data_IF_388628654396
#
_entry.id   IF_388628654396
#
_cell.length_a   1.000
_cell.length_b   1.000
_cell.length_c   1.000
_cell.angle_alpha   90.00
_cell.angle_beta   90.00
_cell.angle_gamma   90.00
#
_symmetry.space_group_name_H-M   'P 1'
#
loop_
_entity.id
_entity.type
_entity.pdbx_description
1 polymer ?
#
# COMPACT_ATOMS: atom_id res chain seq x y z
N UNK A 1 22.50 -13.21 19.43
CA UNK A 1 23.40 -11.85 18.34
C UNK A 1 22.68 -11.97 16.96
N UNK A 2 21.40 -11.43 16.71
CA UNK A 2 20.75 -11.33 15.81
C UNK A 2 21.97 -10.02 14.35
N UNK A 3 22.41 -10.34 13.66
CA UNK A 3 22.76 -9.12 12.75
C UNK A 3 22.08 -8.43 11.94
N UNK A 4 21.76 -7.28 12.70
CA UNK A 4 20.98 -6.37 11.65
C UNK A 4 22.21 -5.34 10.77
N UNK A 5 22.06 -5.82 9.43
CA UNK A 5 22.48 -5.41 8.30
C UNK A 5 21.22 -4.36 8.24
N UNK A 6 20.63 -3.08 8.55
CA UNK A 6 20.21 -2.57 7.50
C UNK A 6 20.34 -0.68 8.04
N UNK A 7 21.44 -0.49 6.96
CA UNK A 7 21.38 1.29 7.43
C UNK A 7 20.10 2.26 7.12
N UNK A 8 19.24 2.27 7.31
CA UNK A 8 17.78 3.04 7.57
C UNK A 8 17.24 2.74 8.66
N UNK A 9 17.21 3.97 9.82
CA UNK A 9 16.49 3.59 11.33
C UNK A 9 15.00 2.92 10.98
N UNK A 10 14.59 3.52 9.48
CA UNK A 10 12.88 3.16 9.36
C UNK A 10 12.72 1.20 9.18
N UNK A 11 13.09 0.64 10.10
CA UNK A 11 12.76 -0.84 9.66
C UNK A 11 11.60 -1.29 9.79
N UNK A 12 10.23 -1.49 8.41
CA UNK A 12 9.60 -2.07 9.33
C UNK A 12 9.09 -3.35 8.96
N UNK A 13 8.09 -4.35 10.46
CA UNK A 13 8.14 -5.88 10.61
C UNK A 13 6.73 -6.46 9.63
N UNK A 14 7.20 -6.88 8.86
CA UNK A 14 6.41 -7.28 8.23
C UNK A 14 5.61 -8.90 8.30
N UNK A 15 6.60 -9.83 9.26
CA UNK A 15 6.32 -10.87 9.64
C UNK A 15 7.31 -11.46 10.77
N UNK A 16 6.32 -12.69 11.63
CA UNK A 16 7.09 -13.90 12.26
C UNK A 16 7.48 -14.63 11.40
N UNK A 17 8.66 -14.98 10.96
CA UNK A 17 8.98 -16.12 10.31
C UNK A 17 9.16 -17.10 11.31
N UNK A 18 8.56 -18.20 11.14
CA UNK A 18 7.88 -19.55 11.87
C UNK A 18 9.55 -20.15 11.50
N UNK A 19 9.99 -21.35 12.60
CA UNK A 19 10.75 -22.01 11.76
C UNK A 19 11.00 -22.98 10.82
N UNK A 20 10.09 -23.48 10.62
CA UNK A 20 9.38 -24.42 9.45
C UNK A 20 10.24 -24.02 8.26
N UNK A 21 10.36 -22.58 8.28
CA UNK A 21 10.36 -21.90 7.03
C UNK A 21 12.40 -22.30 6.50
N UNK A 22 12.67 -22.03 8.00
CA UNK A 22 14.13 -22.05 7.72
C UNK A 22 14.82 -23.25 7.24
N UNK A 23 13.45 -24.19 7.11
CA UNK A 23 14.63 -25.52 6.92
C UNK A 23 14.92 -25.82 5.21
N UNK A 24 13.50 -24.64 4.72
CA UNK A 24 13.62 -25.24 2.94
C UNK A 24 13.61 -23.96 2.26
N UNK A 25 13.98 -22.68 3.02
CA UNK A 25 14.04 -21.63 2.61
C UNK A 25 14.88 -20.59 2.63
N UNK A 26 15.98 -20.27 2.06
CA UNK A 26 17.55 -19.83 1.78
C UNK A 26 17.72 -18.48 1.79
N UNK A 27 16.61 -17.79 1.17
CA UNK A 27 16.81 -16.06 0.94
C UNK A 27 15.37 -15.51 1.41
N UNK A 28 15.13 -14.46 1.94
CA UNK A 28 14.01 -13.95 2.66
C UNK A 28 12.89 -13.80 1.40
N UNK A 29 13.30 -13.56 0.09
CA UNK A 29 12.31 -13.80 -1.11
C UNK A 29 11.76 -14.76 -1.04
N UNK A 30 12.10 -16.44 -1.18
CA UNK A 30 11.45 -17.42 -1.13
C UNK A 30 10.27 -17.98 0.22
N UNK A 31 10.84 -16.97 1.04
CA UNK A 31 9.73 -17.18 2.17
C UNK A 31 8.77 -16.56 1.76
N UNK A 32 8.71 -15.00 1.60
CA UNK A 32 8.15 -14.52 0.77
C UNK A 32 6.65 -15.12 0.07
N UNK A 33 7.80 -15.29 -1.30
CA UNK A 33 7.06 -16.04 -1.93
C UNK A 33 5.94 -17.36 -1.69
N UNK A 34 6.11 -17.42 -0.24
CA UNK A 34 5.48 -19.39 0.09
C UNK A 34 4.59 -18.61 1.16
N UNK A 35 4.62 -17.32 1.65
CA UNK A 35 4.01 -17.10 2.54
C UNK A 35 2.50 -16.08 2.32
N UNK A 36 3.21 -15.61 1.05
CA UNK A 36 2.07 -14.58 0.57
C UNK A 36 1.07 -14.75 -1.00
N UNK A 37 0.16 -14.88 -1.40
CA UNK A 37 -0.69 -15.54 -2.01
C UNK A 37 -0.05 -15.06 -3.45
N UNK A 38 -0.26 -15.89 -4.07
CA UNK A 38 0.09 -15.54 -5.81
C UNK A 38 0.11 -13.57 -5.94
N UNK A 39 0.90 -13.09 -6.59
CA UNK A 39 1.06 -11.85 -7.12
C UNK A 39 0.95 -10.33 -5.56
N UNK A 40 0.95 -10.73 -4.95
CA UNK A 40 1.72 -10.25 -3.28
C UNK A 40 2.39 -10.04 -3.00
N UNK A 41 2.59 -9.16 -2.46
CA UNK A 41 4.10 -9.02 -2.04
C UNK A 41 3.76 -8.26 -0.24
N UNK A 42 2.76 -8.57 0.08
CA UNK A 42 2.16 -8.88 1.59
C UNK A 42 1.54 -9.86 2.31
N UNK A 43 1.11 -9.74 3.54
CA UNK A 43 0.86 -10.32 4.43
C UNK A 43 -1.11 -10.23 4.66
N UNK A 44 -2.09 -10.59 3.67
CA UNK A 44 -2.98 -10.24 3.87
C UNK A 44 -4.17 -11.22 4.70
N UNK A 45 -4.99 -10.41 5.48
CA UNK A 45 -5.38 -11.65 7.03
C UNK A 45 -7.35 -11.91 5.72
N UNK A 46 -7.34 -11.28 4.82
CA UNK A 46 -8.50 -11.51 3.97
C UNK A 46 -8.06 -11.66 2.73
N UNK A 47 -8.73 -12.82 2.22
CA UNK A 47 -7.47 -13.97 0.59
C UNK A 47 -8.62 -12.32 -0.67
N UNK A 48 -9.60 -11.89 -0.31
CA UNK A 48 -10.13 -10.95 -1.43
C UNK A 48 -9.52 -9.41 -1.14
N UNK A 49 -9.08 -9.04 0.04
CA UNK A 49 -8.33 -7.97 0.56
C UNK A 49 -7.20 -7.41 -0.44
N UNK A 50 -7.18 -7.64 -1.99
CA UNK A 50 -5.71 -7.37 -2.75
C UNK A 50 -5.28 -5.79 -2.70
N UNK A 51 -4.29 -6.46 -3.20
CA UNK A 51 -3.51 -4.44 -3.49
C UNK A 51 -4.45 -3.92 -4.48
N UNK A 52 -5.10 -4.46 -5.35
CA UNK A 52 -5.76 -3.25 -5.78
C UNK A 52 -7.20 -3.29 -5.22
N UNK A 53 -7.64 -3.77 -4.29
CA UNK A 53 -8.52 -3.36 -3.33
C UNK A 53 -8.37 -2.20 -2.33
N UNK A 54 -6.98 -2.26 -2.19
CA UNK A 54 -6.72 -1.14 -1.54
C UNK A 54 -6.57 -0.05 -2.59
N UNK A 55 -5.64 -0.18 -3.67
CA UNK A 55 -5.59 1.65 -4.18
C UNK A 55 -7.02 1.77 -4.79
N UNK A 56 -7.76 0.33 -5.02
CA UNK A 56 -9.08 1.30 -5.30
C UNK A 56 -10.13 2.21 -4.30
N UNK A 57 -10.14 1.83 -3.21
CA UNK A 57 -10.22 2.41 -1.98
C UNK A 57 -9.46 3.79 -2.17
N UNK A 58 -7.87 3.97 -2.13
CA UNK A 58 -7.56 5.46 -2.27
C UNK A 58 -8.33 6.18 -3.76
N UNK A 59 -8.46 5.38 -4.99
CA UNK A 59 -9.13 6.03 -5.71
C UNK A 59 -10.53 6.44 -5.37
N UNK A 60 -11.22 5.50 -5.38
CA UNK A 60 -12.41 5.71 -5.10
C UNK A 60 -12.97 7.15 -3.98
N UNK A 61 -12.09 7.09 -3.14
CA UNK A 61 -12.39 8.18 -1.84
C UNK A 61 -11.60 9.49 -2.72
N UNK A 62 -11.34 9.60 -4.13
CA UNK A 62 -10.30 10.98 -4.24
C UNK A 62 -9.24 11.11 -3.67
N UNK A 63 -8.88 10.58 -2.77
CA UNK A 63 -7.53 10.46 -1.77
C UNK A 63 -6.20 10.50 -2.93
N UNK A 64 -6.19 9.91 -3.73
CA UNK A 64 -5.05 10.11 -4.92
C UNK A 64 -5.57 10.13 -6.23
N UNK A 65 -4.39 10.35 -7.07
CA UNK A 65 -4.86 10.00 -8.51
C UNK A 65 -3.37 9.31 -8.84
N UNK A 66 -3.60 8.49 -9.70
CA UNK A 66 -2.31 7.61 -10.21
C UNK A 66 -1.70 7.93 -11.86
N UNK A 67 -0.77 7.88 -12.30
CA UNK A 67 -0.18 7.97 -13.64
C UNK A 67 0.76 7.05 -13.94
N UNK A 68 0.06 5.83 -14.02
CA UNK A 68 1.78 4.63 -14.45
C UNK A 68 2.39 5.19 -15.52
N UNK A 69 3.76 4.55 -15.81
CA UNK A 69 4.15 4.85 -16.65
C UNK A 69 4.98 3.00 -17.32
N UNK A 70 5.01 3.08 -18.22
CA UNK A 70 5.08 1.70 -18.64
C UNK A 70 6.59 1.97 -19.49
N UNK A 71 7.74 0.68 -19.72
CA UNK A 71 9.00 0.92 -20.58
C UNK A 71 7.91 1.24 -21.97
N UNK A 72 9.52 2.13 -22.68
CA UNK A 72 9.30 2.55 -24.13
C UNK A 72 9.18 1.29 -24.76
N UNK A 73 9.50 0.31 -24.87
CA UNK A 73 10.04 -1.28 -25.44
C UNK A 73 8.94 -2.07 -24.59
N UNK A 74 8.41 -2.05 -23.77
CA UNK A 74 7.17 -3.21 -23.71
C UNK A 74 6.26 -2.55 -22.73
N UNK A 75 5.23 -1.66 -23.51
CA UNK A 75 4.07 -1.03 -23.18
C UNK A 75 3.48 -1.99 -21.84
N UNK A 76 3.09 -3.45 -21.62
CA UNK A 76 2.69 -4.27 -20.29
C UNK A 76 3.24 -4.10 -19.33
N UNK A 77 4.94 -3.29 -19.18
CA UNK A 77 5.62 -3.70 -18.11
C UNK A 77 5.61 -1.94 -17.46
N UNK A 78 4.85 -2.01 -16.61
CA UNK A 78 4.65 -0.88 -15.90
C UNK A 78 5.75 -0.90 -14.72
N UNK A 79 6.77 0.21 -15.39
CA UNK A 79 8.36 0.12 -14.53
C UNK A 79 8.11 1.22 -13.30
N UNK A 80 7.25 2.77 -13.27
CA UNK A 80 7.21 3.11 -12.30
C UNK A 80 5.28 3.81 -12.10
N UNK A 81 4.57 3.82 -11.10
CA UNK A 81 3.87 5.08 -10.79
C UNK A 81 4.05 6.15 -9.99
N UNK A 82 3.59 7.24 -11.17
CA UNK A 82 3.43 8.61 -10.17
C UNK A 82 2.18 8.46 -9.12
N UNK A 83 1.83 9.29 -7.88
CA UNK A 83 1.40 9.00 -7.03
C UNK A 83 0.44 10.55 -6.60
N UNK A 84 -0.68 11.13 -6.84
CA UNK A 84 -0.60 12.43 -6.50
C UNK A 84 -1.44 12.98 -5.73
N UNK A 85 -1.21 12.62 -4.09
CA UNK A 85 -2.31 12.82 -3.10
C UNK A 85 -2.87 14.05 -2.86
N UNK A 86 -4.29 14.11 -2.67
CA UNK A 86 -5.38 15.17 -2.58
C UNK A 86 -5.83 15.86 -1.99
N UNK A 87 -5.81 14.43 -0.70
CA UNK A 87 -6.47 14.71 0.14
C UNK A 87 -6.34 13.49 1.47
N UNK A 88 -5.99 13.74 2.76
CA UNK A 88 -6.11 12.51 3.84
C UNK A 88 -7.67 12.34 4.33
N UNK A 89 -8.51 11.69 4.37
CA UNK A 89 -9.71 11.45 5.16
C UNK A 89 -9.15 11.42 6.55
N UNK A 90 -9.73 12.04 7.31
CA UNK A 90 -9.98 12.11 8.79
C UNK A 90 -11.22 10.82 9.21
N UNK A 91 -10.55 10.61 10.32
CA UNK A 91 -12.30 9.97 11.24
C UNK A 91 -13.29 10.83 11.11
N UNK A 92 -13.00 12.49 11.38
CA UNK A 92 -14.23 13.31 11.11
C UNK A 92 -14.69 13.69 10.23
N UNK A 93 -13.97 13.47 8.76
CA UNK A 93 -13.99 13.61 7.79
C UNK A 93 -14.76 12.32 7.20
N UNK A 94 -14.62 11.59 7.99
CA UNK A 94 -15.34 9.44 7.41
C UNK A 94 -17.06 9.71 7.48
N UNK A 95 -17.56 10.75 8.04
CA UNK A 95 -18.64 10.93 8.21
C UNK A 95 -19.66 9.53 8.57
N UNK A 96 -19.19 8.54 9.02
CA UNK A 96 -19.88 7.73 9.80
C UNK A 96 -19.02 6.63 10.78
N UNK A 97 -19.52 5.91 11.73
CA UNK A 97 -18.71 5.51 12.89
C UNK A 97 -17.78 4.04 11.75
N UNK A 98 -16.30 4.47 12.56
CA UNK A 98 -15.21 3.83 11.83
C UNK A 98 -15.17 2.22 11.33
N UNK A 99 -16.10 1.34 11.97
CA UNK A 99 -16.34 -0.12 11.59
C UNK A 99 -17.37 -0.45 10.85
N UNK A 100 -18.54 0.97 10.15
CA UNK A 100 -19.40 0.85 9.27
C UNK A 100 -18.45 0.90 7.98
N UNK A 101 -19.43 -0.16 7.23
CA UNK A 101 -18.99 -0.28 5.52
C UNK A 101 -20.06 1.04 4.90
N UNK A 102 -18.82 1.98 3.86
CA UNK A 102 -19.22 1.74 2.63
C UNK A 102 -19.11 1.15 1.29
N UNK A 103 -20.08 1.59 0.13
CA UNK A 103 -20.15 0.71 -0.74
C UNK A 103 -19.06 1.36 -1.40
N UNK A 104 -17.99 0.80 -2.77
CA UNK A 104 -17.89 1.14 -4.05
C UNK A 104 -18.79 1.74 -4.80
N UNK A 105 -17.72 2.89 -5.32
CA UNK A 105 -18.74 3.75 -6.66
C UNK A 105 -18.78 3.32 -7.67
N UNK A 106 -18.08 2.03 -7.76
CA UNK A 106 -18.09 1.72 -8.76
C UNK A 106 -17.94 -0.40 -8.76
N UNK A 107 -18.36 -1.08 -10.01
CA UNK A 107 -18.50 -2.40 -9.59
C UNK A 107 -17.08 -3.04 -9.07
N UNK A 108 -16.94 -3.97 -7.87
CA UNK A 108 -15.73 -4.24 -7.46
C UNK A 108 -15.88 -5.43 -6.90
N UNK A 109 -15.29 -6.71 -6.58
CA UNK A 109 -14.98 -7.71 -6.15
C UNK A 109 -15.78 -7.97 -4.60
N UNK A 110 -15.04 -7.08 -3.89
CA UNK A 110 -15.24 -6.91 -2.89
C UNK A 110 -16.33 -5.40 -2.86
N UNK A 111 -17.89 -5.35 -2.40
CA UNK A 111 -18.27 -4.19 -2.58
C UNK A 111 -18.10 -2.75 -1.84
N UNK A 112 -17.53 -3.57 -0.25
CA UNK A 112 -17.41 -2.60 0.52
C UNK A 112 -16.51 -2.30 1.39
N UNK A 113 -16.12 -1.25 2.08
CA UNK A 113 -14.68 -1.19 3.08
C UNK A 113 -15.14 -0.10 3.97
N UNK A 114 -14.44 -0.16 4.80
CA UNK A 114 -14.61 0.75 6.70
C UNK A 114 -13.39 1.92 6.49
N UNK A 115 -13.34 2.40 7.90
CA UNK A 115 -12.27 3.45 7.95
C UNK A 115 -10.70 3.03 8.08
N UNK A 116 -10.86 2.03 8.43
CA UNK A 116 -9.44 0.71 8.91
C UNK A 116 -8.85 0.21 7.46
N UNK A 117 -10.02 -0.03 6.67
CA UNK A 117 -9.77 -0.53 5.34
C UNK A 117 -9.04 0.68 4.48
N UNK A 118 -9.43 2.01 4.56
CA UNK A 118 -8.90 3.18 4.45
C UNK A 118 -7.56 3.18 5.14
N UNK A 119 -6.98 3.23 5.92
CA UNK A 119 -5.71 3.76 6.87
C UNK A 119 -4.85 2.39 5.93
N UNK A 120 -5.72 1.14 6.31
CA UNK A 120 -4.35 -0.03 5.50
C UNK A 120 -3.94 0.27 4.11
N UNK A 121 -5.36 0.81 3.31
CA UNK A 121 -4.93 1.34 1.87
C UNK A 121 -3.07 1.99 1.73
N UNK A 122 -2.88 2.94 2.52
CA UNK A 122 -1.51 3.43 2.06
C UNK A 122 -0.71 2.39 2.23
N UNK A 123 -0.47 1.58 2.96
CA UNK A 123 0.40 0.87 3.43
C UNK A 123 0.29 -0.66 2.21
N UNK A 124 -0.94 -1.10 1.59
CA UNK A 124 -0.68 -2.37 0.81
C UNK A 124 -0.95 -1.86 -0.68
N UNK A 125 -1.21 -0.46 -0.90
CA UNK A 125 -1.56 -0.13 -2.18
C UNK A 125 -0.48 0.11 -2.84
N UNK A 126 0.43 1.10 -1.71
CA UNK A 126 2.08 0.98 -2.80
C UNK A 126 2.81 -0.56 -2.66
N UNK A 127 2.43 -1.60 -2.54
CA UNK A 127 3.15 -2.70 -2.10
C UNK A 127 3.02 -3.63 -3.90
N UNK A 128 2.41 -2.84 -4.60
CA UNK A 128 2.57 -3.52 -5.98
C UNK A 128 4.18 -4.13 -6.71
N UNK A 129 4.28 -4.95 -7.15
CA UNK A 129 6.00 -4.97 -7.78
C UNK A 129 5.25 -5.64 -9.46
N UNK A 130 6.28 -5.10 -10.25
CA UNK A 130 6.28 -5.66 -11.72
C UNK A 130 6.73 -6.78 -11.83
N UNK A 131 6.52 -7.64 -12.73
CA UNK A 131 7.11 -9.21 -13.08
C UNK A 131 8.83 -9.12 -12.91
N UNK A 132 9.28 -8.09 -12.94
CA UNK A 132 10.78 -7.75 -12.67
C UNK A 132 10.80 -7.70 -11.12
N UNK A 133 10.18 -7.41 -10.66
CA UNK A 133 10.42 -6.96 -9.13
C UNK A 133 11.20 -5.78 -8.88
N UNK A 134 10.78 -4.95 -9.73
CA UNK A 134 10.96 -3.48 -9.81
C UNK A 134 10.60 -2.47 -9.96
N UNK A 135 9.38 -2.05 -9.61
CA UNK A 135 8.74 -1.85 -9.61
C UNK A 135 9.07 -0.04 -8.67
N UNK A 136 8.96 1.21 -8.73
CA UNK A 136 9.16 2.56 -8.32
C UNK A 136 7.62 3.17 -8.37
N UNK A 137 7.27 3.96 -6.53
CA UNK A 137 6.24 5.07 -6.48
C UNK A 137 7.06 6.18 -6.01
N UNK A 138 6.38 6.90 -7.30
CA UNK A 138 7.09 8.34 -7.11
C UNK A 138 5.43 9.24 -6.25
N UNK A 139 5.67 9.51 -5.11
CA UNK A 139 4.36 10.66 -4.55
C UNK A 139 5.04 12.13 -4.48
N UNK A 140 3.79 12.63 -5.22
CA UNK A 140 3.60 14.02 -5.06
C UNK A 140 2.61 14.99 -4.36
N UNK A 141 2.61 15.79 -3.72
CA UNK A 141 1.32 16.58 -3.21
C UNK A 141 1.00 17.40 -4.41
N UNK A 142 -0.58 16.69 -4.68
CA UNK A 142 -1.58 17.01 -5.91
C UNK A 142 -1.70 18.75 -5.37
N UNK A 143 -1.79 19.75 -6.95
CA UNK A 143 -1.84 21.00 -6.31
C UNK A 143 -3.79 21.14 -5.86
N UNK A 144 -4.11 20.37 -5.50
CA UNK A 144 -5.61 20.39 -5.44
C UNK A 144 -5.76 19.82 -3.58
N UNK A 145 -4.78 19.62 -3.31
CA UNK A 145 -4.51 19.15 -1.68
C UNK A 145 -4.82 20.53 -1.13
N UNK A 146 -5.81 20.85 -0.10
CA UNK A 146 -5.72 21.35 1.17
C UNK A 146 -4.95 21.61 2.22
N UNK A 147 -3.94 22.21 2.05
CA UNK A 147 -2.60 23.08 2.98
C UNK A 147 -3.02 23.26 4.09
N UNK A 148 -4.43 23.41 4.30
CA UNK A 148 -5.45 23.70 5.98
C UNK A 148 -5.85 22.24 6.73
N UNK A 149 -5.80 21.28 5.76
CA UNK A 149 -6.42 20.25 6.53
C UNK A 149 -5.74 19.53 7.45
N UNK A 150 -6.52 19.14 8.28
CA UNK A 150 -5.44 18.50 9.49
C UNK A 150 -5.19 16.33 8.84
N UNK A 151 -3.81 16.64 9.35
CA UNK A 151 -3.62 15.17 8.73
C UNK A 151 -3.26 14.44 9.64
N UNK A 152 -4.25 13.59 9.75
CA UNK A 152 -4.00 12.17 10.82
C UNK A 152 -2.45 11.78 11.60
N UNK A 153 -2.41 11.68 12.36
CA UNK A 153 -1.24 11.08 12.96
C UNK A 153 -0.42 9.69 12.45
N UNK A 154 -1.17 9.07 12.10
CA UNK A 154 -1.18 7.88 11.66
C UNK A 154 -0.71 7.77 10.41
N UNK A 155 -1.09 9.56 9.48
CA UNK A 155 -0.57 9.26 8.14
C UNK A 155 0.55 10.17 8.33
N UNK A 156 1.07 11.25 9.04
CA UNK A 156 1.90 11.24 9.50
C UNK A 156 3.09 10.55 9.51
N UNK A 157 3.04 9.51 10.95
CA UNK A 157 3.45 7.90 10.68
C UNK A 157 3.96 7.91 9.73
N UNK A 158 2.75 6.98 8.49
CA UNK A 158 3.61 6.73 7.08
C UNK A 158 3.95 7.56 6.21
N UNK A 159 4.24 8.98 6.40
CA UNK A 159 5.19 9.72 5.47
C UNK A 159 6.14 9.71 6.11
N UNK A 160 6.69 9.66 7.50
CA UNK A 160 7.93 9.55 7.51
C UNK A 160 8.90 8.34 7.24
N UNK A 161 8.42 7.02 6.97
CA UNK A 161 8.72 6.08 6.45
C UNK A 161 8.73 5.70 4.96
N UNK A 162 7.81 6.55 4.46
CA UNK A 162 7.45 6.21 3.04
C UNK A 162 7.58 7.74 2.01
N UNK A 163 8.19 9.00 2.52
CA UNK A 163 7.84 10.59 1.94
C UNK A 163 9.20 10.43 1.56
N UNK A 164 9.48 11.09 0.81
CA UNK A 164 11.11 11.87 0.10
C UNK A 164 11.75 12.10 1.38
N UNK A 165 12.83 11.68 1.36
CA UNK A 165 14.29 12.29 2.78
C UNK A 165 14.53 13.49 2.30
#
# INVERSE_FOLDING_TARGET
SFYRHIKNPYSQFLFIIEPGYQKNCKIPLDIAKRIFSKEWNFYSDHPKKTQIFYEFILVDTDSIKISPKSDPNNPELITHTSVFIQKIITIAQWGQPPHHYKHFSSSFDILVYNYFDYIQAWHHAFLFQNIEERHSWFFCIDKTFNAEQIIPYWFMDWWTFYGPN
#
